data_IF_282952888501
#
_entry.id   IF_282952888501
#
_cell.length_a   1.000
_cell.length_b   1.000
_cell.length_c   1.000
_cell.angle_alpha   90.00
_cell.angle_beta   90.00
_cell.angle_gamma   90.00
#
_symmetry.space_group_name_H-M   'P 1'
#
loop_
_entity.id
_entity.type
_entity.pdbx_description
1 polymer ?
#
# COMPACT_ATOMS: atom_id res chain seq x y z
N UNK A 1 -69.15 49.85 48.51
CA UNK A 1 -67.79 50.90 48.43
C UNK A 1 -66.87 50.80 48.24
N UNK A 2 -65.93 50.35 47.54
CA UNK A 2 -64.35 49.92 47.60
C UNK A 2 -64.14 49.99 45.97
N UNK A 3 -63.16 51.53 46.31
CA UNK A 3 -62.74 51.78 44.88
C UNK A 3 -61.46 50.86 44.26
N UNK A 4 -60.98 50.68 43.49
CA UNK A 4 -60.13 49.69 42.83
C UNK A 4 -59.32 50.86 42.07
N UNK A 5 -57.93 51.32 42.50
CA UNK A 5 -57.25 51.81 42.14
C UNK A 5 -56.11 50.98 41.01
N UNK A 6 -56.72 51.36 39.23
CA UNK A 6 -55.52 50.56 38.55
C UNK A 6 -54.10 51.58 38.79
N UNK A 7 -53.42 50.75 38.65
CA UNK A 7 -52.03 50.57 38.65
C UNK A 7 -51.50 50.54 36.75
N UNK A 8 -51.32 51.40 36.08
CA UNK A 8 -50.44 51.43 34.71
C UNK A 8 -49.34 51.11 34.83
N UNK A 9 -48.77 49.96 34.42
CA UNK A 9 -47.48 49.71 34.16
C UNK A 9 -47.01 50.02 32.97
N UNK A 10 -46.34 51.02 32.82
CA UNK A 10 -45.47 51.79 31.71
C UNK A 10 -44.54 50.67 31.24
N UNK A 11 -44.05 50.14 29.87
CA UNK A 11 -43.33 49.23 29.49
C UNK A 11 -42.53 50.14 28.60
N UNK A 12 -41.05 50.16 29.18
CA UNK A 12 -40.38 51.33 28.09
C UNK A 12 -39.77 49.94 27.30
N UNK A 13 -40.16 50.15 25.78
CA UNK A 13 -39.33 49.42 24.79
C UNK A 13 -38.05 50.06 24.70
N UNK A 14 -37.40 49.40 24.71
CA UNK A 14 -36.05 49.64 24.38
C UNK A 14 -35.38 49.70 23.36
N UNK A 15 -35.66 50.29 21.95
CA UNK A 15 -35.20 49.34 21.12
C UNK A 15 -33.74 49.41 20.83
N UNK A 16 -32.66 48.73 20.97
CA UNK A 16 -31.31 48.13 20.63
C UNK A 16 -30.84 48.38 19.06
N UNK A 17 -30.77 49.66 18.53
CA UNK A 17 -30.21 49.75 17.34
C UNK A 17 -28.89 49.11 17.16
N UNK A 18 -29.23 47.64 16.45
CA UNK A 18 -27.69 47.37 16.19
C UNK A 18 -27.35 47.61 14.99
N UNK A 19 -26.44 48.97 15.08
CA UNK A 19 -25.65 49.31 13.78
C UNK A 19 -25.30 48.09 13.16
N UNK A 20 -25.20 47.78 11.74
CA UNK A 20 -24.38 46.79 11.34
C UNK A 20 -23.35 47.56 10.94
N UNK A 21 -22.01 47.19 10.81
CA UNK A 21 -20.58 47.59 10.21
C UNK A 21 -20.63 48.01 8.70
N UNK A 22 -21.03 49.28 8.27
CA UNK A 22 -20.32 49.37 6.90
C UNK A 22 -19.64 48.27 6.15
N UNK A 23 -20.15 48.00 4.81
CA UNK A 23 -19.26 47.08 4.23
C UNK A 23 -17.73 47.62 4.21
N UNK A 24 -16.97 46.38 4.44
CA UNK A 24 -15.74 46.71 4.85
C UNK A 24 -14.96 46.12 3.55
N UNK A 25 -14.03 47.50 3.44
CA UNK A 25 -13.69 46.98 1.65
C UNK A 25 -13.03 45.77 2.24
N UNK A 26 -12.41 45.23 0.86
CA UNK A 26 -12.21 43.84 0.22
C UNK A 26 -10.83 44.00 0.90
N UNK A 27 -10.59 42.73 1.91
CA UNK A 27 -9.39 42.47 2.50
C UNK A 27 -8.43 41.84 1.80
N UNK A 28 -7.60 43.22 1.04
CA UNK A 28 -6.41 42.92 -0.10
C UNK A 28 -5.54 41.79 0.90
N UNK A 29 -5.46 40.79 1.04
CA UNK A 29 -4.29 40.01 1.44
C UNK A 29 -3.38 40.22 0.77
N UNK A 30 -2.13 40.83 1.43
CA UNK A 30 -0.69 40.83 1.02
C UNK A 30 -0.33 39.75 0.06
N UNK A 31 -0.44 39.72 -1.20
CA UNK A 31 0.02 38.22 -2.56
C UNK A 31 1.04 38.51 -1.99
N UNK A 32 1.93 37.62 -1.35
CA UNK A 32 3.36 37.44 -0.87
C UNK A 32 3.48 36.82 -2.75
N UNK A 33 4.09 37.75 -3.42
CA UNK A 33 5.16 37.32 -4.47
C UNK A 33 5.94 36.58 -3.71
N UNK A 34 5.79 35.46 -4.15
CA UNK A 34 7.10 35.01 -4.11
C UNK A 34 7.94 35.16 -5.23
N UNK A 35 9.13 35.96 -4.87
CA UNK A 35 10.03 35.87 -6.01
C UNK A 35 10.27 34.51 -6.35
N UNK A 36 10.06 34.26 -7.68
CA UNK A 36 10.05 33.16 -8.40
C UNK A 36 11.71 32.12 -8.25
N UNK A 37 11.34 31.24 -7.64
CA UNK A 37 11.76 29.98 -7.85
C UNK A 37 11.09 29.29 -8.09
N UNK A 38 10.49 29.02 -9.35
CA UNK A 38 9.68 27.46 -9.61
C UNK A 38 10.18 26.86 -9.28
N UNK A 39 9.50 26.01 -8.74
CA UNK A 39 9.81 24.56 -7.86
C UNK A 39 10.32 23.32 -8.98
N UNK A 40 11.74 23.25 -8.61
CA UNK A 40 12.01 22.29 -10.17
C UNK A 40 10.72 21.49 -10.83
N UNK A 41 10.17 21.10 -11.51
CA UNK A 41 8.98 19.95 -12.25
C UNK A 41 9.88 18.69 -11.49
N UNK A 42 8.70 17.57 -11.36
CA UNK A 42 9.09 16.31 -11.42
C UNK A 42 10.64 15.80 -11.74
N UNK A 43 10.89 15.07 -11.48
CA UNK A 43 12.49 14.42 -12.20
C UNK A 43 12.04 13.89 -13.26
N UNK A 44 13.04 13.68 -14.28
CA UNK A 44 13.14 12.83 -15.13
C UNK A 44 13.33 11.22 -14.58
N UNK A 45 12.87 10.33 -15.33
CA UNK A 45 12.77 8.51 -14.73
C UNK A 45 12.58 8.05 -16.26
N UNK A 46 13.46 6.57 -15.70
CA UNK A 46 13.38 5.84 -17.20
C UNK A 46 11.47 5.17 -17.36
N UNK A 47 10.64 4.80 -16.47
CA UNK A 47 9.38 4.30 -16.38
C UNK A 47 8.64 5.48 -17.63
N UNK A 48 7.58 4.50 -18.49
CA UNK A 48 6.91 4.83 -19.46
C UNK A 48 5.72 5.53 -19.04
N UNK A 49 5.60 5.26 -17.74
CA UNK A 49 4.12 5.70 -17.55
C UNK A 49 4.05 5.72 -16.00
N UNK A 50 4.07 6.69 -15.14
CA UNK A 50 3.98 6.87 -13.69
C UNK A 50 2.69 7.85 -13.10
N UNK A 51 2.87 7.87 -11.80
CA UNK A 51 2.45 8.41 -10.80
C UNK A 51 2.45 8.91 -9.42
N UNK A 52 2.59 9.87 -8.67
CA UNK A 52 3.03 10.02 -7.27
C UNK A 52 1.51 10.80 -6.39
N UNK A 53 1.18 10.32 -5.70
CA UNK A 53 0.35 10.93 -4.57
C UNK A 53 0.31 10.84 -2.96
N UNK A 54 -0.39 11.93 -2.62
CA UNK A 54 -0.02 12.36 -1.21
C UNK A 54 -1.67 11.63 -0.91
N UNK A 55 -1.67 10.66 -0.11
CA UNK A 55 -2.79 9.77 0.81
C UNK A 55 -3.43 10.81 1.47
N UNK A 56 -2.33 12.14 2.29
CA UNK A 56 -3.28 12.85 3.68
C UNK A 56 -3.93 14.07 2.69
N UNK A 57 -3.37 14.38 1.57
CA UNK A 57 -4.04 15.37 1.49
C UNK A 57 -5.12 15.04 0.06
N UNK A 58 -5.12 13.95 -0.43
CA UNK A 58 -6.05 13.12 -1.82
C UNK A 58 -5.62 13.77 -2.79
N UNK A 59 -4.11 14.29 -2.99
CA UNK A 59 -3.99 15.10 -4.58
C UNK A 59 -2.56 13.46 -5.49
N UNK A 60 -3.25 13.98 -6.23
CA UNK A 60 -1.88 13.68 -7.01
C UNK A 60 -0.72 15.26 -7.65
N UNK A 61 0.34 14.88 -6.70
CA UNK A 61 1.58 15.44 -6.55
C UNK A 61 2.12 16.00 -8.26
N UNK A 62 2.03 14.59 -8.96
CA UNK A 62 2.32 14.80 -10.49
C UNK A 62 2.30 13.42 -10.68
N UNK A 63 2.03 13.42 -12.15
CA UNK A 63 2.02 11.90 -13.31
C UNK A 63 2.25 12.18 -14.87
N UNK A 64 2.76 11.11 -15.44
CA UNK A 64 3.01 10.86 -16.67
C UNK A 64 2.37 9.74 -17.85
N UNK A 65 1.51 10.07 -18.57
CA UNK A 65 0.62 9.26 -18.87
C UNK A 65 -0.01 7.88 -17.84
N UNK A 66 -0.25 8.75 -16.57
CA UNK A 66 -0.90 7.82 -15.38
C UNK A 66 -1.89 6.89 -15.95
N UNK A 67 -3.24 7.42 -16.89
CA UNK A 67 -4.08 6.51 -17.23
C UNK A 67 -3.78 5.35 -18.91
N UNK A 68 -2.51 5.36 -19.35
CA UNK A 68 -2.44 4.67 -20.26
C UNK A 68 -2.07 3.37 -20.48
N UNK A 69 -2.96 2.19 -20.39
CA UNK A 69 -3.12 1.04 -20.53
C UNK A 69 -1.65 0.22 -20.97
N UNK A 70 -0.93 -0.21 -19.68
CA UNK A 70 -0.10 -1.37 -19.88
C UNK A 70 0.26 -2.33 -19.36
N UNK A 71 0.94 -3.50 -19.83
CA UNK A 71 1.69 -4.51 -19.33
C UNK A 71 1.61 -4.30 -17.75
N UNK A 72 1.56 -5.11 -17.03
CA UNK A 72 1.58 -4.59 -15.52
C UNK A 72 2.20 -5.66 -14.81
N UNK A 73 2.81 -6.98 -15.16
CA UNK A 73 3.43 -8.05 -14.84
C UNK A 73 2.90 -7.97 -13.44
N UNK A 74 4.35 -8.33 -12.35
CA UNK A 74 3.31 -8.98 -11.10
C UNK A 74 2.84 -8.19 -10.57
N UNK A 75 2.76 -6.77 -10.52
CA UNK A 75 1.62 -6.16 -9.54
C UNK A 75 0.18 -6.47 -9.98
N UNK A 76 0.06 -7.27 -10.92
CA UNK A 76 -0.89 -7.85 -10.63
C UNK A 76 -1.44 -9.09 -9.53
N UNK A 77 -0.78 -9.08 -8.75
CA UNK A 77 -0.42 -9.94 -7.51
C UNK A 77 -1.52 -9.09 -6.15
N UNK A 78 -1.17 -7.82 -6.67
CA UNK A 78 -1.67 -6.92 -5.78
C UNK A 78 -3.80 -7.07 -5.30
N UNK A 79 -4.04 -7.30 -6.15
CA UNK A 79 -5.67 -7.50 -6.86
C UNK A 79 -5.54 -9.05 -6.17
N UNK A 80 -4.77 -10.19 -6.40
CA UNK A 80 -4.92 -11.61 -6.22
C UNK A 80 -4.65 -11.66 -4.04
N UNK A 81 -3.93 -10.33 -3.61
CA UNK A 81 -3.91 -10.78 -2.26
C UNK A 81 -5.13 -9.75 -1.79
N UNK A 82 -5.58 -9.03 -1.96
CA UNK A 82 -6.81 -8.30 -1.84
C UNK A 82 -7.74 -8.83 -1.77
N UNK A 83 -8.49 -10.02 -2.87
CA UNK A 83 -9.30 -11.22 -3.20
C UNK A 83 -9.07 -12.28 -1.81
N UNK A 84 -8.06 -12.53 -1.97
CA UNK A 84 -7.50 -13.51 -0.79
C UNK A 84 -7.76 -13.45 0.57
N UNK A 85 -7.84 -11.87 0.71
CA UNK A 85 -8.36 -11.29 2.34
C UNK A 85 -9.71 -11.40 2.48
N UNK A 86 -10.38 -11.05 1.26
CA UNK A 86 -11.80 -10.83 1.22
C UNK A 86 -12.34 -12.04 1.35
N UNK A 87 -12.02 -12.81 0.57
CA UNK A 87 -13.03 -14.66 0.07
C UNK A 87 -12.44 -15.53 0.98
N UNK A 88 -11.25 -14.98 1.80
CA UNK A 88 -10.62 -16.50 2.67
C UNK A 88 -10.68 -16.26 3.93
N UNK A 89 -10.62 -17.14 4.71
CA UNK A 89 -9.71 -17.29 6.35
C UNK A 89 -8.24 -17.36 6.08
N UNK A 90 -7.47 -16.59 6.78
CA UNK A 90 -5.74 -16.82 7.04
C UNK A 90 -5.70 -18.14 7.37
N UNK A 91 -6.15 -18.60 7.86
CA UNK A 91 -5.60 -20.41 8.59
C UNK A 91 -6.61 -21.52 7.73
N UNK A 92 -7.19 -21.13 6.38
CA UNK A 92 -7.59 -21.53 5.70
C UNK A 92 -6.70 -22.65 5.36
N UNK A 93 -6.63 -23.77 5.29
CA UNK A 93 -5.58 -25.23 4.31
C UNK A 93 -6.02 -25.26 3.00
N UNK A 94 -5.25 -25.06 2.24
CA UNK A 94 -5.12 -25.02 0.91
C UNK A 94 -4.42 -26.13 0.37
N UNK A 95 -5.31 -27.65 -0.09
CA UNK A 95 -4.76 -28.39 -1.08
C UNK A 95 -4.10 -28.01 -2.52
N UNK A 96 -2.61 -28.25 -2.52
CA UNK A 96 -2.09 -27.86 -3.54
C UNK A 96 -2.60 -28.55 -5.17
N UNK A 97 -2.78 -27.93 -6.42
CA UNK A 97 -3.12 -28.84 -7.13
C UNK A 97 -2.26 -28.86 -7.99
N UNK A 98 -1.82 -30.01 -9.19
CA UNK A 98 -1.13 -30.32 -9.72
C UNK A 98 -1.00 -28.87 -11.13
N UNK A 99 -1.61 -27.79 -11.38
CA UNK A 99 -2.01 -26.47 -11.97
C UNK A 99 -0.93 -25.97 -11.19
N UNK A 100 -1.29 -25.79 -10.11
CA UNK A 100 -0.36 -24.62 -8.85
C UNK A 100 0.83 -25.25 -9.11
N UNK A 101 1.20 -26.43 -8.61
CA UNK A 101 2.53 -26.84 -8.76
C UNK A 101 3.16 -26.78 -9.69
N UNK A 102 2.78 -26.62 -10.98
CA UNK A 102 3.38 -26.35 -12.15
C UNK A 102 3.26 -25.19 -12.97
N UNK A 103 3.08 -24.36 -11.95
CA UNK A 103 2.77 -22.88 -12.20
C UNK A 103 4.47 -21.85 -13.26
N UNK A 104 5.25 -22.33 -12.77
CA UNK A 104 6.72 -22.22 -13.61
C UNK A 104 6.54 -20.36 -13.37
N UNK A 105 8.22 -20.48 -13.48
CA UNK A 105 8.78 -19.17 -13.49
C UNK A 105 9.30 -18.98 -12.01
N UNK A 106 8.66 -18.02 -11.23
CA UNK A 106 8.77 -17.63 -9.85
C UNK A 106 7.58 -18.34 -8.86
N UNK A 107 8.70 -19.40 -8.05
CA UNK A 107 8.01 -20.73 -7.18
C UNK A 107 8.40 -20.44 -6.00
N UNK A 108 8.08 -20.98 -4.78
CA UNK A 108 8.45 -21.09 -3.61
C UNK A 108 8.29 -22.62 -3.47
N UNK A 109 8.22 -23.63 -5.14
CA UNK A 109 8.13 -24.99 -5.61
C UNK A 109 6.99 -25.79 -4.50
N UNK A 110 6.02 -25.28 -4.55
CA UNK A 110 4.84 -25.96 -4.01
C UNK A 110 4.43 -27.28 -4.76
N UNK A 111 4.14 -28.26 -3.80
CA UNK A 111 3.94 -29.68 -4.27
C UNK A 111 3.00 -30.25 -4.65
N UNK A 112 2.43 -30.80 -5.79
CA UNK A 112 0.77 -31.62 -6.01
C UNK A 112 0.27 -32.09 -4.48
N UNK A 113 -0.68 -31.78 -3.99
CA UNK A 113 -1.42 -32.51 -2.72
C UNK A 113 -0.70 -32.31 -1.68
N UNK A 114 0.18 -31.16 -1.64
CA UNK A 114 0.56 -30.90 0.07
C UNK A 114 -0.32 -29.88 0.64
N UNK A 115 -0.75 -29.66 1.97
CA UNK A 115 -1.69 -28.22 2.60
C UNK A 115 -0.75 -27.74 3.27
N UNK A 116 -1.41 -26.11 2.79
CA UNK A 116 -0.65 -25.08 2.95
C UNK A 116 -1.24 -23.97 3.25
N UNK A 117 -1.32 -23.42 4.48
CA UNK A 117 -1.97 -22.34 5.01
C UNK A 117 -2.48 -21.12 3.87
N UNK A 118 -3.83 -20.41 4.11
CA UNK A 118 -3.54 -19.15 2.92
C UNK A 118 -2.65 -18.13 3.09
N UNK A 119 -2.51 -17.90 4.73
CA UNK A 119 -1.44 -17.02 5.20
C UNK A 119 -0.04 -17.28 4.26
N UNK A 120 0.50 -18.98 4.53
CA UNK A 120 1.68 -18.77 4.07
C UNK A 120 1.79 -18.36 2.67
N UNK A 121 0.57 -18.92 1.67
CA UNK A 121 0.40 -18.83 0.50
C UNK A 121 -0.03 -17.17 -0.06
N UNK A 122 -0.48 -16.40 0.93
CA UNK A 122 -0.29 -15.00 0.75
C UNK A 122 0.80 -14.46 0.58
N UNK A 123 2.14 -14.17 1.91
CA UNK A 123 3.04 -14.72 2.29
C UNK A 123 3.62 -14.64 0.47
N UNK A 124 4.00 -15.59 0.35
CA UNK A 124 4.56 -16.49 -0.55
C UNK A 124 4.37 -15.75 -2.09
N UNK A 125 3.07 -14.87 -2.42
CA UNK A 125 2.34 -14.18 -3.41
C UNK A 125 2.99 -12.87 -3.16
N UNK A 126 3.15 -12.35 -2.35
CA UNK A 126 3.42 -10.86 -1.88
C UNK A 126 5.03 -10.45 -1.90
N UNK A 127 5.71 -10.86 -0.76
CA UNK A 127 6.74 -11.09 -0.46
C UNK A 127 7.57 -11.99 -1.82
N UNK A 128 8.07 -12.92 -1.78
CA UNK A 128 8.52 -14.07 -2.95
C UNK A 128 8.22 -13.59 -4.55
N UNK A 129 6.48 -13.12 -4.32
CA UNK A 129 5.95 -13.06 -5.83
C UNK A 129 6.19 -14.66 -6.43
N UNK A 130 5.67 -15.25 -6.05
CA UNK A 130 5.58 -16.87 -6.17
C UNK A 130 3.97 -17.04 -6.96
N UNK A 131 4.33 -17.53 -8.47
CA UNK A 131 3.03 -17.88 -9.06
C UNK A 131 2.40 -18.96 -8.76
N UNK A 132 2.97 -20.06 -8.23
CA UNK A 132 2.46 -21.12 -7.66
C UNK A 132 1.77 -21.15 -6.50
N UNK A 133 1.66 -19.58 -5.84
CA UNK A 133 0.81 -19.72 -4.47
C UNK A 133 0.14 -18.79 -5.42
N UNK A 134 0.29 -17.96 -5.70
CA UNK A 134 -1.08 -17.32 -6.65
C UNK A 134 -1.71 -17.93 -7.48
N UNK A 135 -1.76 -18.82 -8.01
CA UNK A 135 -2.75 -19.88 -8.32
C UNK A 135 -3.51 -20.70 -7.62
N UNK A 136 -2.71 -21.59 -6.55
CA UNK A 136 -3.00 -21.89 -5.46
C UNK A 136 -3.94 -21.19 -4.60
N UNK A 137 -3.81 -19.59 -4.47
CA UNK A 137 -5.17 -18.80 -3.64
C UNK A 137 -6.21 -18.47 -4.86
N UNK A 138 -5.97 -18.35 -6.19
CA UNK A 138 -6.84 -18.03 -7.50
C UNK A 138 -7.78 -19.75 -7.06
N UNK A 139 -7.49 -20.79 -7.30
CA UNK A 139 -8.38 -21.98 -7.35
C UNK A 139 -8.98 -22.13 -6.21
N UNK A 140 -8.85 -22.02 -5.20
CA UNK A 140 -9.37 -21.90 -3.21
C UNK A 140 -10.42 -20.90 -3.76
N UNK A 141 -9.98 -19.55 -4.11
CA UNK A 141 -11.24 -18.26 -3.59
C UNK A 141 -12.19 -18.32 -4.46
N UNK A 142 -12.01 -18.68 -6.14
CA UNK A 142 -12.62 -18.73 -6.71
C UNK A 142 -12.93 -20.11 -7.63
N UNK A 143 -12.62 -21.29 -6.83
CA UNK A 143 -12.95 -22.50 -7.07
C UNK A 143 -12.82 -23.09 -8.74
N UNK A 144 -12.03 -21.99 -9.13
CA UNK A 144 -10.73 -22.42 -10.38
C UNK A 144 -10.40 -21.26 -10.61
N UNK A 145 -9.47 -21.21 -11.82
CA UNK A 145 -8.37 -20.45 -12.14
C UNK A 145 -8.95 -18.89 -12.86
N UNK A 146 -9.91 -19.77 -13.72
CA UNK A 146 -11.06 -18.92 -14.67
C UNK A 146 -11.81 -18.06 -13.88
N UNK A 147 -13.00 -18.49 -12.91
CA UNK A 147 -13.55 -18.05 -11.87
C UNK A 147 -12.81 -17.13 -11.19
N UNK A 148 -12.01 -17.07 -10.91
CA UNK A 148 -11.38 -16.21 -9.99
C UNK A 148 -10.65 -15.14 -10.52
N UNK A 149 -10.47 -15.19 -11.94
CA UNK A 149 -10.19 -14.30 -13.00
C UNK A 149 -11.23 -13.09 -13.42
N UNK A 150 -12.30 -13.91 -13.24
CA UNK A 150 -13.93 -13.25 -13.31
C UNK A 150 -14.25 -12.44 -11.91
N UNK A 151 -13.48 -13.21 -11.12
CA UNK A 151 -13.96 -12.00 -9.55
C UNK A 151 -12.96 -10.91 -9.58
N UNK A 152 -12.04 -11.19 -10.11
CA UNK A 152 -10.63 -10.22 -10.62
C UNK A 152 -11.39 -9.07 -10.92
N UNK A 153 -11.98 -9.00 -12.27
CA UNK A 153 -12.58 -8.06 -13.16
C UNK A 153 -13.76 -7.65 -12.53
N UNK A 154 -14.47 -8.11 -12.14
CA UNK A 154 -15.50 -7.83 -11.02
C UNK A 154 -15.25 -7.13 -9.96
N UNK A 155 -14.17 -7.25 -9.04
CA UNK A 155 -13.82 -6.38 -8.50
C UNK A 155 -13.17 -4.85 -8.88
N UNK A 156 -12.41 -5.18 -10.18
CA UNK A 156 -12.00 -3.78 -10.75
C UNK A 156 -12.86 -3.05 -11.15
N UNK A 157 -14.20 -3.77 -11.51
CA UNK A 157 -15.34 -2.77 -11.97
C UNK A 157 -15.78 -2.24 -11.07
N UNK A 158 -16.10 -2.99 -9.55
CA UNK A 158 -16.88 -2.13 -8.64
C UNK A 158 -15.53 -1.37 -7.55
N UNK A 159 -14.62 -1.61 -8.24
CA UNK A 159 -13.50 -0.11 -7.82
C UNK A 159 -13.21 0.60 -8.58
N UNK A 160 -14.04 0.98 -9.64
CA UNK A 160 -13.85 1.95 -11.11
C UNK A 160 -12.47 1.70 -11.76
N UNK A 161 -12.04 1.06 -11.52
CA UNK A 161 -10.41 0.72 -12.68
C UNK A 161 -10.67 0.87 -13.86
N UNK A 162 -11.34 1.60 -14.55
CA UNK A 162 -11.48 1.78 -16.03
C UNK A 162 -10.10 1.18 -17.05
N UNK A 163 -9.18 1.28 -16.75
CA UNK A 163 -7.78 0.83 -17.96
C UNK A 163 -7.73 -0.26 -17.42
N UNK A 164 -8.34 -1.46 -16.92
CA UNK A 164 -7.89 -2.20 -15.98
C UNK A 164 -8.45 -3.46 -16.65
N UNK A 165 -7.90 -4.79 -17.20
CA UNK A 165 -8.29 -6.12 -17.56
C UNK A 165 -7.21 -6.91 -16.93
N UNK A 166 -7.92 -8.13 -16.19
CA UNK A 166 -6.90 -9.48 -15.71
C UNK A 166 -7.60 -10.73 -16.49
N UNK A 167 -6.30 -11.30 -16.97
CA UNK A 167 -6.13 -12.52 -17.54
C UNK A 167 -5.71 -13.85 -16.69
N UNK A 168 -5.23 -13.31 -15.92
CA UNK A 168 -4.33 -14.65 -14.62
C UNK A 168 -4.44 -13.37 -13.29
N UNK A 169 -3.96 -14.67 -12.44
CA UNK A 169 -3.64 -13.53 -11.10
C UNK A 169 -2.43 -13.74 -10.77
N UNK A 170 -1.52 -13.89 -11.87
CA UNK A 170 -0.09 -13.78 -11.45
C UNK A 170 0.57 -13.02 -12.44
N UNK A 171 0.29 -12.35 -13.12
CA UNK A 171 0.96 -11.40 -13.88
C UNK A 171 2.07 -11.46 -15.03
N UNK A 172 1.65 -12.96 -15.61
CA UNK A 172 2.75 -13.00 -16.57
C UNK A 172 1.95 -12.35 -17.72
N UNK A 173 2.75 -12.26 -18.74
CA UNK A 173 1.95 -11.40 -20.39
C UNK A 173 1.22 -12.99 -21.27
N UNK A 174 -0.32 -11.62 -20.97
CA UNK A 174 -1.09 -12.77 -22.05
C UNK A 174 -2.29 -11.61 -22.46
N UNK A 175 -2.45 -12.18 -23.59
CA UNK A 175 -3.46 -11.48 -24.12
C UNK A 175 -4.41 -10.63 -23.30
N UNK A 176 -5.34 -9.53 -23.19
CA UNK A 176 -6.17 -8.50 -22.69
C UNK A 176 -5.79 -8.43 -20.94
N UNK A 177 -4.09 -8.49 -20.79
CA UNK A 177 -3.84 -8.55 -18.93
C UNK A 177 -3.21 -7.11 -19.25
N UNK A 178 -3.90 -6.38 -18.48
CA UNK A 178 -3.05 -4.67 -18.87
C UNK A 178 -3.99 -3.79 -17.52
N UNK A 179 -3.12 -2.86 -17.05
CA UNK A 179 -3.75 -1.93 -16.25
C UNK A 179 -3.05 -0.85 -16.25
N UNK A 180 -3.55 0.73 -15.25
CA UNK A 180 -2.36 1.46 -15.55
C UNK A 180 -1.98 2.12 -14.31
N UNK A 181 -1.49 3.40 -14.42
CA UNK A 181 -0.50 3.51 -12.87
C UNK A 181 -1.35 3.65 -12.06
N UNK A 182 -2.81 4.76 -12.69
CA UNK A 182 -4.19 5.49 -12.02
C UNK A 182 -4.53 3.97 -11.01
N UNK A 183 -5.01 2.94 -11.69
CA UNK A 183 -5.60 1.82 -11.39
C UNK A 183 -4.88 1.34 -10.18
N UNK A 184 -3.54 1.08 -10.65
CA UNK A 184 -2.79 0.26 -9.73
C UNK A 184 -2.73 1.10 -8.27
N UNK A 185 -2.45 2.17 -8.38
CA UNK A 185 -2.32 3.04 -7.00
C UNK A 185 -3.69 3.20 -6.17
N UNK A 186 -5.03 2.74 -6.84
CA UNK A 186 -6.31 3.22 -6.20
C UNK A 186 -6.28 1.64 -6.27
N UNK A 187 -6.33 0.46 -6.40
CA UNK A 187 -6.30 -1.00 -6.33
C UNK A 187 -5.24 -0.81 -4.85
N UNK A 188 -4.10 -0.39 -5.08
CA UNK A 188 -2.96 -0.53 -3.88
C UNK A 188 -3.28 -0.08 -2.39
N UNK A 189 -3.81 1.63 -2.85
CA UNK A 189 -4.69 2.17 -1.39
C UNK A 189 -5.68 1.02 -0.82
N UNK A 190 -6.88 0.48 -1.78
CA UNK A 190 -7.84 -0.29 -0.77
C UNK A 190 -6.88 -1.83 -0.36
N UNK A 191 -6.03 -2.39 -1.15
CA UNK A 191 -5.15 -3.72 -0.31
C UNK A 191 -4.78 -3.42 0.88
N UNK A 192 -4.12 -1.49 0.55
CA UNK A 192 -3.46 -1.37 2.16
C UNK A 192 -4.06 -1.26 3.42
N UNK A 193 -5.62 -1.11 2.65
CA UNK A 193 -6.56 -0.69 4.08
C UNK A 193 -6.82 -1.58 5.22
N UNK A 194 -6.39 -2.96 4.57
CA UNK A 194 -5.93 -4.57 5.19
C UNK A 194 -4.57 -4.46 6.08
N UNK A 195 -4.88 -4.63 7.25
CA UNK A 195 -3.40 -4.66 8.26
C UNK A 195 -2.57 -5.92 8.09
N UNK A 196 -3.20 -6.83 7.62
CA UNK A 196 -2.78 -8.43 7.02
C UNK A 196 -1.65 -8.42 5.96
N UNK A 197 -2.30 -7.24 4.78
CA UNK A 197 -1.82 -6.80 3.36
C UNK A 197 -0.61 -5.81 4.02
N UNK A 198 -0.44 -4.92 4.83
CA UNK A 198 0.30 -3.98 5.21
C UNK A 198 1.65 -4.90 5.67
N UNK A 199 1.45 -5.80 6.45
CA UNK A 199 2.13 -6.64 7.67
C UNK A 199 3.07 -7.18 6.31
N UNK A 200 2.38 -8.13 5.11
CA UNK A 200 3.35 -8.65 4.50
C UNK A 200 4.13 -7.87 3.24
N UNK A 201 3.34 -7.27 2.96
CA UNK A 201 4.25 -6.09 1.86
C UNK A 201 5.31 -5.45 2.40
N UNK A 202 5.62 -5.45 4.09
CA UNK A 202 6.27 -4.73 4.78
C UNK A 202 8.08 -5.90 4.80
N UNK A 203 7.34 -7.54 5.25
CA UNK A 203 8.02 -7.97 5.22
C UNK A 203 9.09 -8.51 3.95
N UNK A 204 10.98 -8.34 4.69
CA UNK A 204 12.04 -8.39 3.52
C UNK A 204 12.62 -9.96 3.64
N UNK A 205 11.85 -10.85 5.09
CA UNK A 205 12.19 -12.23 4.60
C UNK A 205 11.00 -13.13 5.01
N UNK A 206 10.73 -14.14 4.88
CA UNK A 206 9.84 -15.10 4.93
C UNK A 206 10.56 -16.50 5.29
N UNK A 207 9.63 -17.32 5.84
CA UNK A 207 10.31 -18.54 6.11
C UNK A 207 8.54 -19.42 5.90
N UNK A 208 8.92 -20.34 4.67
CA UNK A 208 7.49 -20.90 4.13
C UNK A 208 7.22 -22.41 5.08
N UNK A 209 6.41 -23.25 5.23
CA UNK A 209 6.31 -24.46 5.87
C UNK A 209 7.24 -24.91 4.87
N UNK A 210 8.12 -26.17 5.29
CA UNK A 210 8.78 -27.40 4.82
C UNK A 210 8.30 -28.02 3.78
N UNK A 211 8.88 -28.08 2.70
CA UNK A 211 8.49 -28.80 1.65
C UNK A 211 8.17 -30.33 2.06
N UNK A 212 7.32 -31.33 1.85
CA UNK A 212 6.87 -32.48 2.24
C UNK A 212 8.63 -33.26 1.89
N UNK A 213 9.37 -33.39 1.40
CA UNK A 213 10.72 -33.84 1.82
C UNK A 213 11.53 -33.57 2.86
N UNK A 214 11.17 -32.38 3.33
CA UNK A 214 11.63 -31.40 4.55
C UNK A 214 12.66 -30.71 4.29
N UNK A 215 13.07 -30.27 2.97
CA UNK A 215 13.52 -28.81 2.47
C UNK A 215 12.92 -27.90 3.17
N UNK A 216 14.08 -26.92 3.16
CA UNK A 216 13.54 -25.53 3.90
C UNK A 216 13.08 -24.44 3.03
N UNK A 217 12.19 -23.86 2.75
CA UNK A 217 11.76 -23.07 1.78
C UNK A 217 11.90 -21.80 2.66
N UNK A 218 12.57 -20.38 2.14
CA UNK A 218 13.04 -19.59 2.64
C UNK A 218 12.69 -18.13 1.12
N UNK A 219 11.93 -17.44 1.61
CA UNK A 219 11.16 -15.91 0.26
C UNK A 219 12.15 -14.76 1.18
N UNK A 220 13.08 -14.36 0.36
CA UNK A 220 13.08 -12.89 -0.15
C UNK A 220 11.97 -11.79 -1.03
N UNK A 221 12.26 -10.42 -0.02
CA UNK A 221 11.27 -10.17 -0.46
C UNK A 221 11.78 -9.18 -2.33
N UNK A 222 11.17 -8.95 -3.39
CA UNK A 222 11.53 -8.57 -4.47
C UNK A 222 11.81 -6.89 -4.40
N UNK A 223 11.38 -6.21 -3.25
CA UNK A 223 11.28 -4.92 -3.04
C UNK A 223 12.78 -4.57 -2.07
N UNK A 224 13.67 -4.15 -2.84
CA UNK A 224 14.94 -3.78 -2.36
C UNK A 224 15.05 -2.00 -1.94
N UNK A 225 13.88 -1.19 -1.80
CA UNK A 225 13.68 -0.48 -1.14
C UNK A 225 13.13 -0.85 0.44
N UNK A 226 12.94 -1.92 0.85
CA UNK A 226 12.80 -2.26 2.33
C UNK A 226 13.92 -2.03 3.21
N UNK A 227 14.32 -1.04 4.03
CA UNK A 227 15.28 -1.29 4.81
C UNK A 227 16.36 -0.38 3.90
N UNK A 228 16.33 0.19 2.18
CA UNK A 228 17.39 0.83 1.72
C UNK A 228 17.03 2.72 1.94
N UNK A 229 15.71 2.44 1.41
CA UNK A 229 14.80 4.24 1.29
C UNK A 229 13.98 4.27 2.82
N UNK A 230 13.71 5.16 3.89
CA UNK A 230 13.40 5.62 4.56
C UNK A 230 12.17 5.82 4.54
N UNK A 231 10.95 5.29 5.63
CA UNK A 231 9.47 5.14 5.69
C UNK A 231 9.09 4.07 4.56
N UNK A 232 9.89 3.11 3.67
CA UNK A 232 9.49 2.07 2.69
C UNK A 232 8.71 1.63 3.65
N UNK A 233 7.36 1.04 2.72
CA UNK A 233 6.12 0.73 3.24
C UNK A 233 5.82 -0.71 2.23
N UNK A 234 6.80 -1.01 1.55
CA UNK A 234 6.26 -1.81 0.70
C UNK A 234 5.73 -1.35 -0.90
N UNK A 235 5.17 -2.17 -2.30
CA UNK A 235 4.41 -2.79 -2.03
C UNK A 235 4.35 -3.85 -2.94
N UNK A 236 4.42 -4.40 -4.26
CA UNK A 236 4.62 -4.98 -5.21
C UNK A 236 5.59 -4.84 -6.62
N UNK A 237 6.53 -5.51 -7.02
CA UNK A 237 7.36 -5.37 -8.30
C UNK A 237 6.57 -6.49 -8.98
N UNK A 238 6.96 -6.01 -9.87
CA UNK A 238 6.82 -7.12 -11.62
C UNK A 238 7.91 -6.71 -12.75
N UNK A 239 8.09 -7.90 -12.98
CA UNK A 239 9.09 -8.06 -14.32
C UNK A 239 8.29 -9.05 -15.73
N UNK A 240 7.84 -8.26 -16.80
CA UNK A 240 8.27 -9.57 -17.65
C UNK A 240 8.80 -8.82 -18.93
N UNK A 241 8.95 -9.81 -20.27
CA UNK A 241 9.59 -9.10 -21.32
C UNK A 241 8.65 -8.17 -21.99
N UNK A 242 7.37 -7.97 -21.84
CA UNK A 242 6.32 -6.71 -22.29
C UNK A 242 5.91 -5.43 -21.42
N UNK A 243 6.34 -5.58 -20.14
CA UNK A 243 6.24 -4.91 -19.27
C UNK A 243 6.93 -4.06 -18.60
N UNK A 244 8.15 -5.14 -19.14
CA UNK A 244 9.20 -4.17 -18.50
C UNK A 244 9.63 -4.08 -17.14
N UNK A 245 9.98 -2.87 -16.24
CA UNK A 245 10.26 -3.61 -14.91
C UNK A 245 8.78 -2.30 -14.48
N UNK A 246 7.83 -3.16 -13.30
CA UNK A 246 7.00 -2.32 -12.92
C UNK A 246 7.20 -2.35 -11.18
N UNK A 247 6.83 -1.47 -10.78
CA UNK A 247 6.55 -1.36 -9.30
C UNK A 247 5.44 0.23 -8.99
N UNK A 248 4.97 -0.84 -7.47
CA UNK A 248 4.13 -0.17 -6.87
C UNK A 248 4.60 0.34 -5.26
N UNK A 249 4.82 1.33 -5.36
CA UNK A 249 5.63 1.30 -3.73
C UNK A 249 4.72 2.58 -3.03
N UNK A 250 5.67 2.22 -1.77
CA UNK A 250 4.65 3.50 -1.01
C UNK A 250 5.92 3.78 0.43
N UNK A 251 6.00 5.08 0.68
CA UNK A 251 6.71 5.41 1.78
C UNK A 251 6.02 6.21 2.78
N UNK A 252 6.27 6.68 3.91
CA UNK A 252 5.68 7.48 4.73
C UNK A 252 6.99 7.88 6.00
N UNK A 253 6.60 9.12 5.76
CA UNK A 253 7.50 10.18 6.72
C UNK A 253 7.18 10.92 7.44
N UNK A 254 7.30 11.25 8.91
CA UNK A 254 6.18 12.23 9.68
C UNK A 254 4.46 12.15 9.57
N UNK A 255 4.51 11.16 9.26
CA UNK A 255 3.02 10.61 9.22
C UNK A 255 2.38 11.26 7.56
N UNK A 256 3.24 11.64 6.68
CA UNK A 256 2.64 11.57 5.56
C UNK A 256 3.11 10.63 4.62
N UNK A 257 2.04 10.13 4.16
CA UNK A 257 2.25 8.66 3.55
C UNK A 257 2.17 8.89 1.83
N UNK A 258 2.99 8.66 1.17
CA UNK A 258 2.95 8.96 -0.34
C UNK A 258 2.72 7.59 -1.36
N UNK A 259 2.62 7.52 -2.50
CA UNK A 259 2.70 6.60 -3.31
C UNK A 259 2.91 6.68 -4.52
N UNK A 260 4.18 6.14 -4.74
CA UNK A 260 4.34 6.20 -5.99
C UNK A 260 3.96 4.83 -7.39
N UNK A 261 3.77 4.89 -8.26
CA UNK A 261 3.44 3.32 -9.39
C UNK A 261 4.44 3.61 -10.73
N UNK A 262 5.19 3.13 -11.02
CA UNK A 262 5.93 3.37 -12.09
C UNK A 262 5.73 1.86 -13.08
N UNK A 263 5.46 2.48 -14.50
CA UNK A 263 5.50 1.00 -15.25
C UNK A 263 6.33 1.13 -16.83
N UNK A 264 6.96 0.49 -17.11
CA UNK A 264 7.63 0.14 -18.28
C UNK A 264 8.87 0.98 -17.97
N UNK A 265 9.66 0.83 -16.60
CA UNK A 265 10.43 1.40 -16.67
C UNK A 265 11.92 0.45 -17.28
N UNK A 266 12.99 1.24 -18.12
CA UNK A 266 13.77 0.59 -18.59
C UNK A 266 15.33 0.54 -18.01
N UNK A 267 16.03 -0.23 -17.93
CA UNK A 267 17.74 -0.14 -17.55
C UNK A 267 17.73 -1.22 -15.87
N UNK A 268 18.76 -1.69 -15.95
CA UNK A 268 18.95 -2.54 -14.66
C UNK A 268 18.23 -2.21 -13.24
N UNK A 269 17.02 -2.52 -12.38
CA UNK A 269 16.82 -1.90 -11.36
C UNK A 269 15.94 -0.77 -11.23
N UNK A 270 16.03 0.15 -12.49
CA UNK A 270 15.68 1.04 -12.87
C UNK A 270 14.26 1.92 -12.03
N UNK A 271 13.16 0.88 -11.96
CA UNK A 271 11.79 0.99 -11.47
C UNK A 271 12.39 1.41 -9.98
N UNK A 272 13.52 1.13 -8.69
CA UNK A 272 13.59 1.51 -7.64
C UNK A 272 14.50 2.84 -7.69
N UNK A 273 15.05 3.23 -8.87
CA UNK A 273 15.97 4.27 -9.26
C UNK A 273 14.81 5.45 -8.96
N UNK A 274 13.68 5.21 -10.03
CA UNK A 274 12.22 6.03 -10.78
C UNK A 274 11.88 5.83 -9.20
N UNK A 275 11.11 4.99 -8.79
CA UNK A 275 10.49 5.26 -7.76
C UNK A 275 10.84 5.89 -6.18
N UNK A 276 12.23 5.77 -5.89
CA UNK A 276 13.33 6.64 -5.25
C UNK A 276 13.05 8.46 -5.37
N UNK A 277 13.37 8.76 -6.89
CA UNK A 277 13.52 9.72 -7.48
C UNK A 277 12.20 10.56 -7.10
N UNK A 278 10.73 9.95 -7.63
CA UNK A 278 9.67 10.37 -7.68
C UNK A 278 9.34 10.80 -5.58
N UNK A 279 9.83 9.88 -5.09
CA UNK A 279 9.31 9.61 -3.85
C UNK A 279 10.51 10.61 -2.85
N UNK A 280 11.27 11.40 -3.54
CA UNK A 280 12.02 12.13 -2.60
C UNK A 280 11.30 13.37 -3.24
N UNK A 281 11.23 13.53 -4.24
CA UNK A 281 10.61 15.11 -5.43
C UNK A 281 9.27 15.01 -3.85
N UNK A 282 8.45 14.62 -3.87
CA UNK A 282 7.38 14.66 -3.29
C UNK A 282 7.56 15.08 -2.11
N UNK A 283 8.48 14.23 -1.07
CA UNK A 283 8.58 14.73 0.39
C UNK A 283 9.40 16.17 0.17
N UNK A 284 10.08 16.31 -0.63
CA UNK A 284 10.82 17.52 -0.86
C UNK A 284 9.68 19.10 -1.11
N UNK A 285 8.56 18.30 -1.85
CA UNK A 285 7.00 19.37 -2.32
C UNK A 285 6.54 19.76 -0.80
N UNK A 286 6.12 18.68 -0.60
CA UNK A 286 5.45 18.53 1.25
C UNK A 286 6.48 19.52 2.29
N UNK A 287 7.57 20.04 2.23
CA UNK A 287 8.88 20.10 2.84
C UNK A 287 9.80 19.58 4.17
N UNK A 288 9.17 17.74 3.33
CA UNK A 288 10.11 16.84 4.30
C UNK A 288 11.00 16.27 4.19
N UNK A 289 11.86 16.19 4.81
CA UNK A 289 13.31 15.67 4.42
C UNK A 289 14.12 15.04 5.00
N UNK A 290 14.23 13.69 4.46
CA UNK A 290 14.51 12.08 4.98
C UNK A 290 15.68 12.31 5.86
N UNK A 291 15.70 11.63 7.03
CA UNK A 291 17.14 11.64 7.68
C UNK A 291 18.29 11.05 6.68
N UNK A 292 19.13 11.30 6.44
CA UNK A 292 20.42 10.81 5.99
C UNK A 292 20.61 9.64 6.67
N UNK A 293 20.58 8.49 6.46
CA UNK A 293 20.75 7.52 7.02
C UNK A 293 22.31 7.40 7.33
N UNK A 294 22.93 8.06 8.05
CA UNK A 294 24.53 7.83 7.95
C UNK A 294 24.80 6.40 8.10
N UNK A 295 24.37 5.54 8.11
CA UNK A 295 24.64 4.10 9.41
C UNK A 295 24.68 3.04 7.57
N UNK A 296 24.80 3.10 6.40
CA UNK A 296 24.70 1.95 5.75
C UNK A 296 26.04 2.19 5.17
N UNK A 297 27.33 1.44 5.84
CA UNK A 297 28.50 1.26 5.30
C UNK A 297 28.69 1.21 3.62
N UNK A 298 27.62 0.31 2.52
CA UNK A 298 27.15 0.19 1.48
C UNK A 298 27.26 0.87 0.47
N UNK A 299 26.73 2.65 0.97
CA UNK A 299 26.34 3.52 -0.34
C UNK A 299 27.60 4.31 -0.24
N UNK A 300 28.59 4.50 0.00
CA UNK A 300 29.80 5.24 0.18
C UNK A 300 31.05 4.92 -0.64
N UNK A 301 31.03 4.31 -1.63
CA UNK A 301 31.84 4.23 -2.80
C UNK A 301 31.44 4.22 -4.33
N UNK A 302 31.93 5.26 -5.30
CA UNK A 302 31.81 5.13 -6.46
C UNK A 302 32.89 4.18 -6.67
N UNK A 303 32.73 2.66 -6.42
CA UNK A 303 34.30 2.02 -7.03
C UNK A 303 33.13 1.05 -7.67
N UNK A 304 33.78 0.82 -9.35
CA UNK A 304 33.54 -0.05 -9.84
C UNK A 304 33.47 -1.62 -9.13
N UNK A 305 32.73 -2.06 -9.06
CA UNK A 305 32.66 -3.32 -9.24
C UNK A 305 32.65 -4.71 -9.78
N UNK A 306 33.80 -5.21 -10.55
CA UNK A 306 33.72 -6.43 -10.82
C UNK A 306 32.50 -6.99 -10.72
N UNK A 307 31.81 -8.22 -11.45
CA UNK A 307 30.84 -8.90 -10.93
C UNK A 307 31.35 -9.80 -10.64
N UNK A 308 31.57 -9.95 -9.29
CA UNK A 308 32.01 -10.97 -8.33
C UNK A 308 30.90 -11.80 -7.77
N UNK A 309 31.05 -13.01 -7.09
CA UNK A 309 30.01 -14.16 -6.97
C UNK A 309 29.32 -13.55 -5.74
N UNK A 310 27.83 -13.88 -5.84
CA UNK A 310 27.14 -13.66 -5.00
C UNK A 310 27.32 -13.79 -3.39
N UNK A 311 28.06 -13.14 -2.57
CA UNK A 311 27.98 -13.31 -1.41
C UNK A 311 26.98 -13.23 -0.47
N UNK A 312 25.75 -13.94 -0.44
CA UNK A 312 24.91 -13.80 0.39
C UNK A 312 24.10 -14.95 0.96
N UNK A 313 25.06 -15.71 1.32
CA UNK A 313 24.81 -16.85 2.17
C UNK A 313 24.96 -16.99 3.55
N UNK A 314 25.83 -16.36 4.41
CA UNK A 314 26.26 -16.06 5.68
C UNK A 314 25.35 -15.67 6.60
N UNK A 315 24.37 -14.59 6.07
CA UNK A 315 23.02 -14.51 7.01
C UNK A 315 21.98 -15.21 7.20
N UNK A 316 22.14 -15.64 6.24
CA UNK A 316 20.38 -16.98 5.90
C UNK A 316 21.16 -18.10 6.26
N UNK A 317 22.53 -18.47 6.54
CA UNK A 317 23.05 -20.16 7.55
C UNK A 317 22.87 -19.35 8.74
N UNK A 318 23.14 -18.20 9.36
CA UNK A 318 23.12 -17.79 10.70
C UNK A 318 21.57 -18.27 11.21
N UNK A 319 20.49 -17.28 10.39
CA UNK A 319 18.85 -17.06 10.86
C UNK A 319 18.58 -18.27 10.85
N UNK A 320 18.83 -19.44 9.54
CA UNK A 320 18.95 -20.59 10.32
C UNK A 320 19.28 -21.72 10.86
N UNK A 321 20.33 -21.61 11.53
CA UNK A 321 21.13 -22.46 12.43
C UNK A 321 20.64 -21.53 13.66
N UNK A 322 20.11 -20.42 14.11
CA UNK A 322 19.52 -19.72 14.77
C UNK A 322 17.95 -20.40 15.23
N UNK A 323 16.87 -20.18 13.92
CA UNK A 323 15.41 -21.05 14.11
C UNK A 323 15.62 -22.63 14.28
N UNK A 324 16.85 -22.88 13.82
CA UNK A 324 16.26 -24.60 13.70
C UNK A 324 16.70 -24.95 15.30
N UNK A 325 17.87 -24.67 16.32
CA UNK A 325 17.67 -24.45 17.74
C UNK A 325 16.73 -23.76 18.43
N UNK A 326 15.24 -24.01 17.91
CA UNK A 326 14.26 -23.58 19.00
C UNK A 326 14.49 -22.67 19.50
N UNK A 327 15.64 -21.49 19.71
CA UNK A 327 15.66 -20.27 20.18
C UNK A 327 15.08 -19.25 19.65
N UNK A 328 14.30 -19.26 19.01
CA UNK A 328 13.48 -18.08 18.28
C UNK A 328 12.04 -18.26 18.09
N UNK A 329 11.20 -18.03 18.28
CA UNK A 329 9.66 -18.07 18.20
C UNK A 329 9.26 -16.99 17.41
N UNK A 330 9.91 -15.71 17.84
CA UNK A 330 9.15 -14.90 17.50
C UNK A 330 10.30 -13.59 16.87
N UNK A 331 10.31 -13.16 16.10
CA UNK A 331 11.22 -12.29 15.61
C UNK A 331 11.88 -10.79 16.72
N UNK A 332 12.22 -10.33 17.10
CA UNK A 332 12.56 -9.58 18.29
C UNK A 332 11.91 -8.10 17.75
N UNK A 333 10.62 -7.86 18.44
CA UNK A 333 9.60 -6.62 18.41
C UNK A 333 10.80 -5.65 18.10
N UNK A 334 11.21 -4.47 17.47
CA UNK A 334 11.96 -2.97 17.50
C UNK A 334 11.56 -2.88 19.01
N UNK A 335 12.00 -2.93 20.13
CA UNK A 335 11.98 -2.10 21.34
C UNK A 335 11.31 -0.65 20.52
N UNK A 336 10.87 0.20 20.64
CA UNK A 336 10.33 1.28 20.42
C UNK A 336 10.92 1.50 22.20
N UNK A 337 11.51 2.64 22.35
CA UNK A 337 11.42 3.53 23.60
C UNK A 337 10.09 4.50 23.43
N UNK A 338 8.62 4.31 24.18
CA UNK A 338 7.64 5.41 23.90
C UNK A 338 7.81 6.04 24.91
N UNK A 339 7.78 7.24 24.43
CA UNK A 339 8.22 8.45 25.36
C UNK A 339 6.74 8.39 26.35
N UNK A 340 6.72 8.78 27.73
CA UNK A 340 5.21 8.74 28.96
C UNK A 340 4.20 9.77 27.71
N UNK A 341 3.18 9.54 27.66
CA UNK A 341 2.32 10.06 27.12
C UNK A 341 1.81 11.28 27.71
N UNK A 342 2.15 12.73 27.51
CA UNK A 342 1.56 13.68 28.87
C UNK A 342 0.19 13.73 28.48
N UNK A 343 -0.37 13.84 29.74
CA UNK A 343 -1.74 13.83 29.72
C UNK A 343 -3.09 14.96 29.31
N UNK A 344 -3.57 14.91 27.87
CA UNK A 344 -4.66 15.84 27.43
C UNK A 344 -5.85 15.80 28.21
N UNK A 345 -6.27 16.85 28.53
CA UNK A 345 -7.90 17.12 29.11
C UNK A 345 -8.97 16.07 28.28
N UNK A 346 -9.60 15.02 29.22
CA UNK A 346 -10.36 14.14 28.77
C UNK A 346 -11.96 14.80 28.50
N UNK A 347 -12.38 14.80 27.52
CA UNK A 347 -13.79 15.53 27.33
C UNK A 347 -14.43 14.08 26.85
N UNK A 348 -14.96 13.60 27.95
CA UNK A 348 -16.26 12.95 27.77
C UNK A 348 -17.43 13.16 26.80
N UNK A 349 -17.39 12.83 25.49
CA UNK A 349 -18.19 12.28 24.91
C UNK A 349 -18.67 10.98 24.63
N UNK A 350 -20.18 10.77 25.65
CA UNK A 350 -20.63 9.68 25.62
C UNK A 350 -21.41 9.35 24.34
N UNK A 351 -20.61 8.23 24.29
CA UNK A 351 -21.23 7.49 22.65
C UNK A 351 -21.49 6.22 23.08
N UNK A 352 -23.09 6.06 22.89
CA UNK A 352 -23.15 4.23 23.20
C UNK A 352 -22.81 3.53 22.11
N UNK A 353 -22.21 2.14 22.74
CA UNK A 353 -21.64 1.36 21.52
C UNK A 353 -22.52 1.07 20.24
N UNK A 354 -22.35 1.06 19.33
CA UNK A 354 -23.04 0.70 18.29
C UNK A 354 -22.64 -0.80 18.14
N UNK A 355 -23.22 -1.97 17.42
CA UNK A 355 -22.65 -3.02 17.70
C UNK A 355 -22.19 -3.11 16.14
N UNK A 356 -20.93 -4.14 15.80
CA UNK A 356 -20.93 -4.32 14.65
C UNK A 356 -21.58 -5.06 13.61
N UNK A 357 -21.83 -4.62 12.13
CA UNK A 357 -22.54 -4.94 11.48
C UNK A 357 -22.35 -6.93 11.08
N UNK A 358 -23.10 -7.94 11.39
CA UNK A 358 -22.92 -9.25 11.14
C UNK A 358 -22.34 -10.15 10.02
N UNK A 359 -21.92 -8.63 8.97
CA UNK A 359 -20.49 -8.75 7.77
C UNK A 359 -19.77 -8.35 7.75
N UNK A 360 -18.73 -8.44 7.02
CA UNK A 360 -17.77 -7.76 6.77
C UNK A 360 -18.08 -6.29 5.35
N UNK A 361 -18.75 -6.76 4.79
CA UNK A 361 -19.63 -6.53 3.59
C UNK A 361 -20.74 -4.90 4.14
N UNK A 362 -21.32 -5.36 5.10
CA UNK A 362 -21.80 -3.98 5.67
C UNK A 362 -21.24 -3.07 6.61
N UNK A 363 -19.64 -3.21 7.21
CA UNK A 363 -18.88 -3.02 7.68
C UNK A 363 -18.28 -1.60 6.79
N UNK A 364 -18.27 -2.31 5.42
CA UNK A 364 -17.40 -1.65 4.20
C UNK A 364 -18.75 -0.56 3.53
N UNK A 365 -19.47 -0.92 3.26
CA UNK A 365 -20.47 -0.30 2.88
C UNK A 365 -20.82 1.24 3.96
N UNK A 366 -20.92 0.82 5.28
CA UNK A 366 -21.11 1.87 6.07
C UNK A 366 -19.77 2.81 6.23
N UNK A 367 -18.42 2.10 6.41
CA UNK A 367 -17.23 3.23 6.27
C UNK A 367 -17.25 4.06 5.37
N UNK A 368 -18.22 3.62 4.06
CA UNK A 368 -18.07 3.97 2.37
C UNK A 368 -19.18 5.34 2.68
N UNK A 369 -19.97 4.89 3.37
CA UNK A 369 -21.29 6.15 3.49
C UNK A 369 -20.52 7.56 4.27
N UNK A 370 -20.00 7.08 5.19
CA UNK A 370 -19.44 7.85 6.05
C UNK A 370 -18.49 9.07 5.52
N UNK A 371 -17.38 8.13 4.91
CA UNK A 371 -16.42 8.59 4.41
C UNK A 371 -16.33 9.30 3.21
N UNK A 372 -17.35 9.37 2.38
CA UNK A 372 -17.24 9.44 0.61
C UNK A 372 -18.74 10.66 0.32
N UNK A 373 -19.72 9.80 1.42
CA UNK A 373 -21.31 10.26 1.69
C UNK A 373 -21.53 11.75 2.12
N UNK A 374 -21.02 12.99 2.35
CA UNK A 374 -21.08 14.10 2.42
C UNK A 374 -20.26 15.13 1.90
#
# INVERSE_FOLDING_TARGET
>A
MRRLSRVAASVALVTLALALPAAGAPLTFPTRVQDGFASPGPPTVTAAAWILFDESSEVVLASHFSTQERAMASTTKIMTGLLALEGSNLTDVVTISQRAADAGEREIDLVAGEQVTMSALLKAAMIHSANDAAIAIAEHVGGSVEGFVDMMNERARELGLTETHFANPHGLDAPDHYSSARDLLDLARVAMAFPEFRDNVRSRIVVFPDAPDGSKRVGTSTNLLLGDYDGAGGIKTGFTSEALLTFVSTAEREGRRLYVVVLGSEGDRAHFADARALLDYGFKQLGIYGTVSTGNPYVSAKQRVEPGPLVATSNIEAFLHLAGQGLMTDPPSPTAIVPEPVPLPVEVVNRQPVSPPDSLWAAFTFWWDQTVGS
#
